data_IF_574836858616
#
_entry.id   IF_574836858616
#
_cell.length_a   1.000
_cell.length_b   1.000
_cell.length_c   1.000
_cell.angle_alpha   90.00
_cell.angle_beta   90.00
_cell.angle_gamma   90.00
#
_symmetry.space_group_name_H-M   'P 1'
#
loop_
_entity.id
_entity.type
_entity.pdbx_description
1 polymer ?
#
# COMPACT_ATOMS: atom_id res chain seq x y z
N UNK A 1 -15.98 5.82 -3.52
CA UNK A 1 -15.59 4.17 -4.02
C UNK A 1 -15.66 3.64 -2.91
N UNK A 2 -16.15 2.73 -2.60
CA UNK A 2 -15.80 1.41 -1.87
C UNK A 2 -14.51 1.00 -2.04
N UNK A 3 -13.36 0.94 -0.60
CA UNK A 3 -12.06 0.11 -0.94
C UNK A 3 -11.99 -1.00 0.16
N UNK A 4 -11.13 -1.85 -0.59
CA UNK A 4 -10.86 -3.43 -0.58
C UNK A 4 -9.66 -3.35 -0.78
N UNK A 5 -9.14 -4.11 0.66
CA UNK A 5 -7.65 -4.62 0.55
C UNK A 5 -7.48 -5.86 0.63
N UNK A 6 -6.81 -6.35 0.01
CA UNK A 6 -6.75 -7.48 -0.64
C UNK A 6 -5.78 -8.35 0.80
N UNK A 7 -6.19 -9.47 0.50
CA UNK A 7 -5.33 -9.81 1.88
C UNK A 7 -3.62 -10.27 1.66
N UNK A 8 -2.73 -10.38 0.54
CA UNK A 8 -1.55 -10.10 0.60
C UNK A 8 -1.37 -8.57 0.66
N UNK A 9 -1.67 -8.01 0.36
CA UNK A 9 -1.44 -5.94 0.73
C UNK A 9 -2.09 -6.16 2.67
N UNK A 10 -2.74 -6.75 3.00
CA UNK A 10 -3.26 -6.91 4.82
C UNK A 10 -1.32 -7.58 5.03
N UNK A 11 -0.94 -8.57 4.54
CA UNK A 11 0.21 -9.39 5.15
C UNK A 11 1.47 -8.22 4.77
N UNK A 12 1.41 -7.48 3.99
CA UNK A 12 2.43 -6.74 3.69
C UNK A 12 2.43 -5.49 4.39
N UNK A 13 1.02 -5.05 4.80
CA UNK A 13 1.03 -4.03 5.93
C UNK A 13 1.47 -4.28 7.56
N UNK A 14 1.21 -5.94 7.65
CA UNK A 14 1.61 -6.31 8.76
C UNK A 14 2.70 -6.58 9.09
N UNK A 15 3.74 -6.87 7.79
CA UNK A 15 5.31 -7.20 7.94
C UNK A 15 5.96 -5.86 8.14
N UNK A 16 5.40 -4.23 7.68
CA UNK A 16 5.35 -3.27 7.72
C UNK A 16 5.75 -2.69 9.48
N UNK A 17 4.13 -3.25 9.57
CA UNK A 17 4.19 -3.04 11.08
C UNK A 17 5.30 -3.47 12.09
N UNK A 18 5.73 -4.68 11.98
CA UNK A 18 6.58 -5.70 12.56
C UNK A 18 7.71 -5.29 12.76
N UNK A 19 8.31 -4.70 11.03
CA UNK A 19 9.89 -3.40 11.26
C UNK A 19 9.47 -2.97 11.85
N UNK A 20 8.93 -1.91 12.36
CA UNK A 20 8.62 -0.98 12.79
C UNK A 20 8.56 -0.53 14.10
N UNK A 21 8.10 -1.75 14.38
CA UNK A 21 7.78 -2.35 16.11
C UNK A 21 9.06 -2.82 16.60
N UNK A 22 10.14 -3.05 15.87
CA UNK A 22 11.30 -3.60 16.51
C UNK A 22 11.96 -2.23 16.08
N UNK A 23 11.80 -0.94 15.78
CA UNK A 23 12.51 0.73 15.85
C UNK A 23 12.19 0.94 16.72
N UNK A 24 11.11 0.66 17.66
CA UNK A 24 10.74 1.60 18.23
C UNK A 24 9.22 1.26 19.30
N UNK A 25 9.02 1.43 20.50
CA UNK A 25 7.57 1.31 20.84
C UNK A 25 6.65 1.98 20.13
N UNK A 26 5.60 1.44 19.83
CA UNK A 26 4.54 1.94 19.36
C UNK A 26 4.91 2.37 17.68
N UNK A 27 5.80 2.36 17.47
CA UNK A 27 6.35 2.86 15.79
C UNK A 27 5.25 1.42 15.13
N UNK A 28 5.43 0.64 15.22
CA UNK A 28 4.28 -0.31 14.49
C UNK A 28 2.37 0.26 14.13
N UNK A 29 2.10 0.68 15.44
CA UNK A 29 0.76 0.93 15.47
C UNK A 29 0.83 2.55 14.71
N UNK A 30 1.90 3.56 14.77
CA UNK A 30 1.63 4.78 14.51
C UNK A 30 1.60 4.45 12.48
N UNK A 31 2.69 3.68 12.29
CA UNK A 31 2.39 2.82 10.55
C UNK A 31 1.14 2.44 9.98
N UNK A 32 0.58 1.13 10.95
CA UNK A 32 -0.97 1.13 10.67
C UNK A 32 -1.79 2.03 10.58
N UNK A 33 -1.82 2.84 11.72
CA UNK A 33 -3.00 4.23 11.66
C UNK A 33 -2.54 4.97 10.53
N UNK A 34 -1.13 5.36 10.22
CA UNK A 34 -1.14 6.24 8.48
C UNK A 34 -1.23 5.65 7.68
N UNK A 35 -1.07 4.31 7.34
CA UNK A 35 -0.96 4.09 5.85
C UNK A 35 -2.77 3.44 5.73
N UNK A 36 -3.56 2.98 6.72
CA UNK A 36 -4.65 3.26 6.60
C UNK A 36 -5.34 4.57 6.58
N UNK A 37 -5.03 5.41 7.07
CA UNK A 37 -5.70 6.75 6.53
C UNK A 37 -5.40 7.34 4.99
N UNK A 38 -3.82 6.58 4.50
CA UNK A 38 -3.64 7.03 3.12
C UNK A 38 -4.82 5.75 2.50
N UNK A 39 -5.00 4.61 2.86
CA UNK A 39 -5.85 3.82 2.24
C UNK A 39 -7.46 4.42 1.82
N UNK A 40 -7.38 4.94 3.01
CA UNK A 40 -9.10 5.57 3.21
C UNK A 40 -9.08 6.88 2.28
N UNK A 41 -8.08 7.43 1.94
CA UNK A 41 -8.58 8.63 1.20
C UNK A 41 -8.75 7.88 -0.40
N UNK A 42 -8.53 6.79 -0.53
CA UNK A 42 -8.23 6.43 -1.92
C UNK A 42 -10.24 6.03 -2.24
N UNK A 43 -11.22 5.83 -1.11
CA UNK A 43 -12.34 6.44 -1.32
C UNK A 43 -12.68 7.81 -2.13
N UNK A 44 -12.09 8.71 -2.35
CA UNK A 44 -12.53 9.96 -2.78
C UNK A 44 -11.27 10.33 -3.97
N UNK A 45 -10.33 9.71 -4.16
CA UNK A 45 -9.11 10.23 -4.89
C UNK A 45 -8.65 9.15 -5.63
N UNK A 46 -9.01 8.22 -5.85
CA UNK A 46 -8.82 6.87 -6.74
C UNK A 46 -8.51 7.45 -8.23
N UNK A 47 -7.57 6.80 -8.70
CA UNK A 47 -7.41 7.46 -10.15
C UNK A 47 -6.83 8.83 -10.61
N UNK A 48 -6.38 9.23 -9.56
CA UNK A 48 -5.59 10.62 -9.90
C UNK A 48 -4.03 9.96 -10.11
N UNK A 49 -3.47 9.01 -9.50
CA UNK A 49 -2.05 9.03 -9.44
C UNK A 49 -1.26 8.03 -10.70
N UNK A 50 -0.31 8.18 -10.75
CA UNK A 50 0.09 7.28 -12.32
C UNK A 50 -0.14 6.31 -11.96
N UNK A 51 0.20 5.34 -13.20
CA UNK A 51 0.50 3.84 -12.87
C UNK A 51 1.97 3.75 -13.03
N UNK A 52 1.66 2.32 -12.34
CA UNK A 52 3.32 1.65 -12.30
C UNK A 52 3.18 0.40 -12.44
N UNK A 53 3.69 -0.47 -13.41
CA UNK A 53 3.64 -1.74 -13.63
C UNK A 53 2.31 -2.54 -13.38
N UNK A 54 1.93 -1.92 -14.26
CA UNK A 54 0.09 -1.67 -14.26
C UNK A 54 -0.82 -1.39 -13.21
N UNK A 55 -0.60 -0.72 -12.33
CA UNK A 55 -1.37 -0.52 -10.46
C UNK A 55 -1.08 0.79 -10.70
N UNK A 56 -2.13 1.60 -10.50
CA UNK A 56 -1.93 2.96 -9.85
C UNK A 56 -1.03 2.84 -8.55
N UNK A 57 -0.83 4.20 -8.40
CA UNK A 57 0.54 3.75 -7.20
C UNK A 57 0.36 5.10 -5.98
N UNK A 58 -0.11 5.75 -5.34
CA UNK A 58 0.06 6.20 -4.00
C UNK A 58 1.09 6.70 -3.19
N UNK A 59 1.35 7.23 -3.26
CA UNK A 59 3.07 7.39 -2.33
C UNK A 59 2.83 8.01 -0.90
N UNK A 60 2.73 6.53 -0.03
CA UNK A 60 2.23 7.16 1.34
C UNK A 60 2.97 8.56 2.12
N UNK A 61 2.05 9.37 3.42
CA UNK A 61 2.04 10.34 3.16
C UNK A 61 3.13 10.32 4.19
N UNK A 62 3.58 9.56 5.11
CA UNK A 62 4.62 9.05 6.06
C UNK A 62 5.64 8.48 6.20
N UNK A 63 5.80 7.69 5.58
CA UNK A 63 7.01 6.59 5.38
C UNK A 63 7.14 5.96 4.06
N UNK A 64 8.30 5.46 3.75
CA UNK A 64 8.82 5.86 2.41
C UNK A 64 8.16 4.35 1.97
N UNK A 65 6.74 4.33 1.86
CA UNK A 65 6.26 2.71 1.37
C UNK A 65 5.00 3.82 0.24
N UNK A 66 4.88 2.47 -0.65
CA UNK A 66 3.90 2.43 -1.87
C UNK A 66 2.65 1.78 -1.69
N UNK A 67 1.39 2.04 -2.22
CA UNK A 67 0.34 1.41 -2.18
C UNK A 67 -0.01 1.66 -3.52
N UNK A 68 -0.32 0.20 -4.08
CA UNK A 68 -0.92 -0.13 -5.12
C UNK A 68 -1.79 -0.45 -5.46
N UNK A 69 -2.64 -0.14 -6.17
CA UNK A 69 -4.29 -0.07 -6.23
C UNK A 69 -4.85 -0.22 -7.87
N UNK A 70 -6.05 -0.98 -7.71
CA UNK A 70 -6.39 -1.02 -9.38
C UNK A 70 -8.06 -0.13 -9.16
N UNK A 71 -8.37 -0.13 -10.02
CA UNK A 71 -9.70 0.60 -9.83
C UNK A 71 -10.60 -0.55 -10.40
N UNK A 72 -11.91 -1.29 -9.95
CA UNK A 72 -12.52 -2.38 -10.76
C UNK A 72 -13.94 -2.12 -10.39
N UNK A 73 -15.23 -3.08 -10.65
CA UNK A 73 -16.49 -2.48 -10.93
C UNK A 73 -16.82 -2.14 -9.54
N UNK A 74 -16.97 -2.72 -8.38
CA UNK A 74 -16.78 -3.14 -7.42
C UNK A 74 -16.25 -1.52 -6.40
N UNK A 75 -15.45 -0.67 -6.96
CA UNK A 75 -14.75 -0.07 -6.44
C UNK A 75 -12.78 -0.24 -6.59
N UNK A 76 -12.57 0.28 -5.34
CA UNK A 76 -10.58 0.59 -5.39
C UNK A 76 -10.34 -1.24 -4.73
N UNK A 77 -9.43 -1.67 -5.21
CA UNK A 77 -8.65 -2.65 -4.76
C UNK A 77 -7.51 -2.52 -4.36
N UNK A 78 -6.75 -2.58 -3.31
CA UNK A 78 -5.65 -2.55 -2.61
C UNK A 78 -4.91 -4.07 -2.89
N UNK A 79 -3.57 -3.87 -3.53
CA UNK A 79 -3.43 -5.08 -4.08
C UNK A 79 -1.66 -5.32 -3.40
N UNK A 80 -1.06 -4.07 -2.73
CA UNK A 80 0.09 -4.41 -2.32
C UNK A 80 0.28 -3.16 -1.52
N UNK A 81 1.18 -3.40 -0.63
CA UNK A 81 1.46 -2.25 0.23
C UNK A 81 3.03 -2.21 0.29
N UNK A 82 4.01 -1.72 -0.25
CA UNK A 82 5.14 -2.57 -0.16
C UNK A 82 6.30 -0.98 -0.17
N UNK A 83 7.60 -1.48 0.51
CA UNK A 83 9.10 -0.63 0.71
C UNK A 83 9.23 -0.17 -0.23
N UNK A 84 8.90 1.50 -0.60
CA UNK A 84 9.38 2.23 -2.00
C UNK A 84 10.83 2.12 -2.18
N UNK A 85 11.79 1.75 -1.07
CA UNK A 85 13.04 1.58 -0.93
C UNK A 85 13.77 0.18 -1.77
N UNK A 86 12.87 -0.19 -1.90
CA UNK A 86 13.12 -1.87 -2.72
C UNK A 86 13.61 -1.24 -4.15
N UNK A 87 14.05 -2.55 -4.69
CA UNK A 87 14.72 -2.04 -6.33
C UNK A 87 13.25 -2.52 -7.26
N UNK A 88 13.22 -1.77 -7.93
CA UNK A 88 11.82 -1.64 -9.02
C UNK A 88 11.72 -2.76 -9.34
N UNK A 89 12.61 -3.72 -9.99
CA UNK A 89 12.52 -4.83 -10.79
C UNK A 89 12.05 -6.04 -9.32
N UNK A 90 12.30 -5.76 -8.50
CA UNK A 90 11.83 -6.45 -7.40
C UNK A 90 10.17 -6.65 -6.73
N UNK A 91 9.71 -5.23 -7.20
CA UNK A 91 8.98 -4.92 -7.61
C UNK A 91 7.82 -4.56 -8.26
N UNK A 92 8.28 -4.92 -9.46
CA UNK A 92 7.54 -5.75 -10.83
C UNK A 92 7.38 -6.48 -10.44
N UNK A 93 7.88 -8.11 -10.15
CA UNK A 93 7.91 -9.39 -10.10
C UNK A 93 7.31 -10.00 -9.48
N UNK A 94 7.10 -8.93 -7.90
CA UNK A 94 6.12 -9.54 -7.06
C UNK A 94 4.90 -9.42 -7.74
N UNK A 95 4.42 -7.84 -8.33
CA UNK A 95 3.23 -7.52 -8.56
C UNK A 95 2.89 -8.54 -9.47
N UNK A 96 3.67 -8.82 -10.50
CA UNK A 96 3.29 -9.89 -11.45
C UNK A 96 2.34 -11.23 -10.67
N UNK A 97 2.53 -11.48 -9.72
CA UNK A 97 2.15 -12.22 -8.71
C UNK A 97 0.48 -12.25 -7.76
N UNK A 98 0.67 -10.62 -8.09
CA UNK A 98 -0.41 -10.49 -7.19
C UNK A 98 -1.42 -9.79 -8.51
#
# INVERSE_FOLDING_TARGET
MNVEVRNEARLDIAEGVAFYDRQGYGAGDYFYQRIFEDIDSLSETAGIHETHFGYHRKIASRHPFLIYYRIVAAGVEVVAVLDGRSRPEDIDVLLQRR
#
